data_IF_800022196185
#
_entry.id   IF_800022196185
#
_cell.length_a   1.000
_cell.length_b   1.000
_cell.length_c   1.000
_cell.angle_alpha   90.00
_cell.angle_beta   90.00
_cell.angle_gamma   90.00
#
_symmetry.space_group_name_H-M   'P 1'
#
loop_
_entity.id
_entity.type
_entity.pdbx_description
1 polymer ?
#
# COMPACT_ATOMS: atom_id res chain seq x y z
N UNK A 1 3.66 -8.78 8.19
CA UNK A 1 4.64 -7.81 8.12
C UNK A 1 4.09 -7.47 6.80
N UNK A 2 3.55 -5.62 6.96
CA UNK A 2 2.99 -4.85 6.24
C UNK A 2 4.11 -4.55 4.77
N UNK A 3 4.80 -4.61 4.83
CA UNK A 3 6.02 -4.13 3.69
C UNK A 3 6.49 -5.41 3.08
N UNK A 4 6.73 -5.96 2.12
CA UNK A 4 6.82 -7.07 1.33
C UNK A 4 7.86 -6.51 0.24
N UNK A 5 9.02 -7.18 0.41
CA UNK A 5 9.78 -6.97 -1.11
C UNK A 5 9.85 -8.15 -1.99
N UNK A 6 10.13 -7.85 -3.52
CA UNK A 6 10.16 -9.34 -4.65
C UNK A 6 10.76 -8.74 -5.76
N UNK A 7 10.83 -9.71 -6.41
CA UNK A 7 11.82 -9.85 -7.79
C UNK A 7 11.15 -10.30 -8.88
N UNK A 8 10.73 -9.29 -9.89
CA UNK A 8 10.55 -9.78 -11.47
C UNK A 8 11.36 -10.59 -12.15
N UNK A 9 10.72 -11.50 -13.12
CA UNK A 9 11.67 -12.33 -13.64
C UNK A 9 13.09 -11.74 -14.17
N UNK A 10 13.20 -10.40 -14.30
CA UNK A 10 14.17 -9.86 -14.76
C UNK A 10 15.03 -9.36 -14.06
N UNK A 11 14.96 -9.01 -12.56
CA UNK A 11 16.04 -9.29 -11.17
C UNK A 11 15.05 -8.00 -11.01
N UNK A 12 14.24 -6.51 -11.62
CA UNK A 12 13.94 -5.62 -11.20
C UNK A 12 13.51 -5.90 -9.71
N UNK A 13 13.69 -5.02 -8.61
CA UNK A 13 12.64 -4.88 -7.15
C UNK A 13 11.64 -4.39 -7.42
N UNK A 14 10.55 -5.49 -6.81
CA UNK A 14 9.37 -5.35 -6.32
C UNK A 14 8.98 -4.65 -5.18
N UNK A 15 8.20 -3.73 -4.36
CA UNK A 15 7.95 -3.46 -3.00
C UNK A 15 6.63 -3.57 -3.02
N UNK A 16 6.10 -4.10 -1.92
CA UNK A 16 4.70 -3.89 -1.61
C UNK A 16 4.06 -3.51 -0.08
N UNK A 17 3.00 -2.90 0.22
CA UNK A 17 2.82 -2.09 0.88
C UNK A 17 1.49 -2.26 1.15
N UNK A 18 0.97 -2.96 1.95
CA UNK A 18 -0.46 -3.04 2.31
C UNK A 18 -1.06 -2.33 3.41
N UNK A 19 -1.82 -2.04 3.45
CA UNK A 19 -2.75 -0.92 4.29
C UNK A 19 -4.14 -1.74 5.11
N UNK A 20 -3.97 -1.89 6.13
CA UNK A 20 -4.85 -2.81 6.76
C UNK A 20 -5.63 -1.56 7.75
N UNK A 21 -6.90 -2.11 8.19
CA UNK A 21 -7.70 -1.54 9.11
C UNK A 21 -7.63 -2.88 10.21
N UNK A 22 -7.09 -2.39 11.38
CA UNK A 22 -6.45 -3.47 12.66
C UNK A 22 -7.78 -3.85 13.20
N UNK A 23 -9.35 -3.36 12.91
CA UNK A 23 -10.24 -3.48 14.16
C UNK A 23 -10.95 -4.33 13.48
N UNK A 24 -11.35 -4.31 12.06
CA UNK A 24 -12.29 -5.01 11.15
C UNK A 24 -11.56 -5.77 10.36
N UNK A 25 -10.30 -6.10 10.45
CA UNK A 25 -8.90 -7.02 9.49
C UNK A 25 -9.24 -6.74 7.97
N UNK A 26 -9.97 -5.59 7.54
CA UNK A 26 -9.90 -5.18 5.73
C UNK A 26 -8.81 -4.85 5.65
N UNK A 27 -8.50 -5.33 4.47
CA UNK A 27 -7.21 -4.92 3.80
C UNK A 27 -7.86 -3.59 2.83
N UNK A 28 -7.67 -2.57 3.08
CA UNK A 28 -7.81 -0.84 2.32
C UNK A 28 -6.93 -0.63 1.23
N UNK A 29 -6.09 -1.33 0.82
CA UNK A 29 -5.37 -1.29 -0.29
C UNK A 29 -4.13 -1.90 0.02
N UNK A 30 -3.29 -2.04 -1.40
CA UNK A 30 -2.19 -2.23 -1.84
C UNK A 30 -0.90 -1.29 -2.06
N UNK A 31 -0.19 -0.63 -1.93
CA UNK A 31 0.86 0.31 -2.62
C UNK A 31 1.94 -0.59 -3.39
N UNK A 32 2.22 -1.09 -4.57
CA UNK A 32 2.97 -1.41 -5.00
C UNK A 32 4.03 -0.12 -6.48
N UNK A 33 5.41 -0.82 -6.06
CA UNK A 33 6.07 0.09 -7.12
C UNK A 33 7.57 -0.41 -6.21
N UNK A 34 8.51 -0.19 -7.61
CA UNK A 34 9.78 -0.22 -7.48
C UNK A 34 10.59 0.30 -6.03
N UNK A 35 10.15 1.44 -6.17
CA UNK A 35 10.90 2.31 -4.85
C UNK A 35 9.44 3.26 -4.50
N UNK A 36 9.13 2.57 -3.43
CA UNK A 36 8.07 3.03 -2.82
C UNK A 36 8.42 4.35 -2.04
N UNK A 37 7.66 6.01 -2.32
CA UNK A 37 8.13 6.52 -1.97
C UNK A 37 6.96 7.06 -0.98
N UNK A 38 7.69 7.85 0.02
CA UNK A 38 6.35 8.23 1.05
C UNK A 38 5.33 9.24 0.46
N UNK A 39 5.87 9.96 -0.72
CA UNK A 39 4.39 10.66 -0.95
C UNK A 39 3.62 9.70 -1.66
N UNK A 40 3.94 8.62 -2.62
CA UNK A 40 2.97 7.33 -3.31
C UNK A 40 1.94 7.18 -1.57
N UNK A 41 2.91 6.61 -0.64
CA UNK A 41 1.72 6.42 0.66
C UNK A 41 1.03 6.79 0.92
N UNK A 42 1.85 8.18 1.14
CA UNK A 42 0.54 9.74 2.14
C UNK A 42 -0.76 9.80 0.66
N UNK A 43 -0.31 9.69 -0.56
CA UNK A 43 -1.68 9.88 -1.15
C UNK A 43 -2.18 8.52 -1.43
N UNK A 44 -2.03 7.21 -1.22
CA UNK A 44 -3.09 6.24 -0.74
C UNK A 44 -3.65 6.66 0.56
N UNK A 45 -3.23 7.01 1.35
CA UNK A 45 -3.67 7.17 2.45
C UNK A 45 -4.72 8.30 3.08
N UNK A 46 -4.86 9.12 2.01
CA UNK A 46 -5.52 10.04 2.10
C UNK A 46 -6.54 9.83 1.06
N UNK A 47 -6.41 9.06 -0.36
CA UNK A 47 -8.12 8.72 -0.92
C UNK A 47 -8.47 7.33 -0.27
N UNK A 48 -7.64 6.49 1.03
CA UNK A 48 -8.31 5.62 1.81
C UNK A 48 -9.56 6.53 2.54
N UNK A 49 -8.94 7.65 3.16
CA UNK A 49 -9.45 8.76 4.38
C UNK A 49 -10.44 8.97 3.59
N UNK A 50 -10.44 9.92 2.16
CA UNK A 50 -11.49 10.44 1.57
C UNK A 50 -12.74 9.04 1.10
N UNK A 51 -12.21 8.13 0.78
CA UNK A 51 -13.29 6.70 0.52
C UNK A 51 -14.46 6.51 1.91
N UNK A 52 -13.53 6.59 3.08
CA UNK A 52 -14.09 6.05 4.32
C UNK A 52 -15.15 7.45 4.96
N UNK A 53 -14.49 8.53 4.66
CA UNK A 53 -15.18 9.87 5.41
C UNK A 53 -16.85 9.90 4.60
N UNK A 54 -17.08 9.12 4.21
CA UNK A 54 -18.32 9.15 3.17
C UNK A 54 -19.27 8.53 3.77
N UNK A 55 -18.80 7.15 4.49
CA UNK A 55 -19.65 5.96 4.81
C UNK A 55 -20.08 5.85 6.38
#
# INVERSE_FOLDING_TARGET
MDFVSDALFDGRRLGLLTVIDLYTRECLGICVGQNLRSTEVADMLNSIALMRAIN
#
